data_IF_380236624978
#
_entry.id   IF_380236624978
#
_cell.length_a   1.000
_cell.length_b   1.000
_cell.length_c   1.000
_cell.angle_alpha   90.00
_cell.angle_beta   90.00
_cell.angle_gamma   90.00
#
_symmetry.space_group_name_H-M   'P 1'
#
loop_
_entity.id
_entity.type
_entity.pdbx_description
1 polymer ?
#
# COMPACT_ATOMS: atom_id res chain seq x y z
N UNK A 1 9.64 14.27 0.61
CA UNK A 1 9.21 13.58 -0.59
C UNK A 1 10.56 12.18 -0.69
N UNK A 2 10.76 11.07 -0.33
CA UNK A 2 11.81 10.16 -0.70
C UNK A 2 11.44 10.12 -2.37
N UNK A 3 12.19 10.19 -3.41
CA UNK A 3 11.84 10.74 -4.31
C UNK A 3 12.09 8.80 -5.58
N UNK A 4 13.29 8.52 -4.81
CA UNK A 4 13.77 7.23 -4.88
C UNK A 4 12.66 5.89 -5.12
N UNK A 5 12.07 6.08 -3.89
CA UNK A 5 11.15 4.84 -3.27
C UNK A 5 9.59 5.54 -4.66
N UNK A 6 9.29 6.71 -4.69
CA UNK A 6 8.23 7.05 -5.25
C UNK A 6 8.29 6.74 -6.75
N UNK A 7 9.50 6.48 -7.20
CA UNK A 7 10.18 6.29 -8.85
C UNK A 7 9.87 4.64 -9.06
N UNK A 8 10.69 4.31 -7.90
CA UNK A 8 10.81 2.17 -7.82
C UNK A 8 9.00 2.25 -7.76
N UNK A 9 8.39 2.35 -7.03
CA UNK A 9 6.98 2.39 -7.02
C UNK A 9 6.39 2.04 -8.29
N UNK A 10 6.22 3.43 -9.02
CA UNK A 10 5.98 4.02 -10.23
C UNK A 10 6.71 2.69 -11.19
N UNK A 11 7.75 2.15 -11.21
CA UNK A 11 8.57 1.81 -12.12
C UNK A 11 7.91 -0.17 -11.99
N UNK A 12 7.37 -0.26 -10.45
CA UNK A 12 7.05 -1.77 -10.30
C UNK A 12 5.30 -1.59 -11.01
N UNK A 13 4.59 -0.44 -10.21
CA UNK A 13 3.17 -0.30 -11.13
C UNK A 13 2.93 -0.46 -12.30
N UNK A 14 4.07 0.28 -13.26
CA UNK A 14 4.30 -0.15 -14.93
C UNK A 14 4.63 -1.79 -15.39
N UNK A 15 5.47 -2.28 -14.75
CA UNK A 15 5.57 -4.10 -14.89
C UNK A 15 4.35 -4.48 -14.82
N UNK A 16 3.78 -4.34 -13.21
CA UNK A 16 2.20 -5.31 -12.82
C UNK A 16 1.59 -4.96 -14.18
N UNK A 17 0.77 -3.66 -14.95
CA UNK A 17 0.44 -3.84 -15.43
C UNK A 17 0.24 -4.25 -16.75
N UNK A 18 1.45 -3.85 -16.99
CA UNK A 18 2.20 -4.50 -18.39
C UNK A 18 1.76 -5.98 -18.31
N UNK A 19 2.28 -6.66 -17.23
CA UNK A 19 2.17 -7.95 -17.18
C UNK A 19 0.92 -8.59 -17.41
N UNK A 20 -0.10 -7.86 -17.04
CA UNK A 20 -1.53 -7.69 -17.18
C UNK A 20 -1.90 -8.21 -18.08
N UNK A 21 -1.41 -7.03 -19.06
CA UNK A 21 -1.77 -6.77 -20.70
C UNK A 21 -1.52 -7.62 -21.60
N UNK A 22 0.02 -8.28 -21.17
CA UNK A 22 0.40 -9.19 -21.73
C UNK A 22 0.07 -10.70 -21.75
N UNK A 23 -0.46 -10.97 -20.87
CA UNK A 23 -1.74 -12.29 -20.46
C UNK A 23 -3.19 -12.17 -20.26
N UNK A 24 -3.58 -11.08 -20.33
CA UNK A 24 -4.79 -10.85 -20.17
C UNK A 24 -5.56 -10.06 -21.28
N UNK A 25 -4.64 -9.03 -21.94
CA UNK A 25 -5.04 -8.25 -23.14
C UNK A 25 -5.89 -7.15 -22.17
N UNK A 26 -5.83 -6.84 -20.69
CA UNK A 26 -6.24 -5.62 -20.28
C UNK A 26 -5.49 -5.11 -18.99
N UNK A 27 -6.54 -4.21 -18.40
CA UNK A 27 -6.16 -3.69 -17.11
C UNK A 27 -6.07 -5.13 -16.02
N UNK A 28 -5.69 -4.42 -14.73
CA UNK A 28 -5.45 -5.53 -13.64
C UNK A 28 -6.76 -5.49 -13.10
N UNK A 29 -7.51 -6.72 -13.09
CA UNK A 29 -9.44 -7.22 -12.59
C UNK A 29 -8.70 -7.62 -11.14
N UNK A 30 -9.95 -7.04 -9.96
CA UNK A 30 -10.04 -7.10 -8.90
C UNK A 30 -10.91 -7.29 -8.23
N UNK A 31 -11.97 -8.59 -7.60
CA UNK A 31 -12.41 -9.03 -7.34
C UNK A 31 -12.95 -8.31 -5.95
N UNK A 32 -11.94 -8.50 -4.76
CA UNK A 32 -11.76 -7.99 -3.63
C UNK A 32 -11.85 -6.28 -3.43
N UNK A 33 -11.79 -5.45 -4.60
CA UNK A 33 -11.85 -4.05 -4.99
C UNK A 33 -13.51 -3.69 -5.25
N UNK A 34 -14.47 -4.46 -5.61
CA UNK A 34 -15.97 -4.25 -6.00
C UNK A 34 -16.56 -3.85 -5.26
N UNK A 35 -17.49 -3.09 -5.40
CA UNK A 35 -18.23 -1.95 -4.56
C UNK A 35 -17.55 -0.83 -3.45
N UNK A 36 -16.16 -0.82 -3.94
CA UNK A 36 -15.14 0.27 -3.25
C UNK A 36 -14.88 1.55 -4.01
N UNK A 37 -15.58 2.80 -3.73
CA UNK A 37 -15.57 3.80 -4.56
C UNK A 37 -13.46 4.31 -4.82
N UNK A 38 -13.18 4.56 -6.19
CA UNK A 38 -11.59 4.94 -6.43
C UNK A 38 -11.83 5.55 -7.79
N UNK A 39 -11.02 6.68 -7.96
CA UNK A 39 -10.60 7.27 -9.10
C UNK A 39 -9.93 6.31 -9.80
N UNK A 40 -9.55 5.23 -9.50
CA UNK A 40 -8.48 4.02 -9.99
C UNK A 40 -9.56 3.04 -10.93
N UNK A 41 -10.87 3.15 -10.68
CA UNK A 41 -11.93 2.35 -11.65
C UNK A 41 -11.93 2.61 -13.14
N UNK A 42 -11.60 1.63 -13.87
CA UNK A 42 -12.05 2.28 -15.58
C UNK A 42 -12.99 1.64 -16.02
N UNK A 43 -14.05 0.62 -15.04
CA UNK A 43 -14.88 -0.10 -15.33
C UNK A 43 -15.45 -1.63 -14.90
N UNK A 44 -16.53 -1.78 -13.93
CA UNK A 44 -16.82 -2.55 -13.90
C UNK A 44 -17.29 -3.76 -14.35
N UNK A 45 -17.41 -5.45 -13.96
CA UNK A 45 -17.99 -6.50 -14.48
C UNK A 45 -19.02 -6.84 -13.52
N UNK A 46 -19.62 -7.91 -13.53
CA UNK A 46 -20.60 -8.11 -11.93
C UNK A 46 -19.88 -8.48 -10.72
N UNK A 47 -18.99 -8.25 -10.74
CA UNK A 47 -18.34 -9.11 -9.29
C UNK A 47 -16.85 -8.20 -9.40
N UNK A 48 -16.61 -7.66 -10.46
CA UNK A 48 -14.81 -6.94 -10.46
C UNK A 48 -14.82 -5.77 -10.87
N UNK A 49 -13.94 -5.25 -10.42
CA UNK A 49 -13.74 -4.00 -11.15
C UNK A 49 -12.23 -3.35 -11.94
N UNK A 50 -12.38 -3.31 -13.26
CA UNK A 50 -10.79 -3.13 -13.97
C UNK A 50 -10.17 -1.93 -13.41
N UNK A 51 -8.83 -1.69 -13.45
CA UNK A 51 -8.57 -0.67 -12.55
C UNK A 51 -7.14 -0.36 -13.62
N UNK A 52 -6.80 1.07 -12.95
CA UNK A 52 -5.35 1.87 -13.29
C UNK A 52 -5.19 2.53 -12.01
N UNK A 53 -3.49 2.67 -12.51
CA UNK A 53 -2.80 4.03 -11.09
C UNK A 53 -3.44 5.03 -11.88
N UNK A 54 -4.05 6.07 -10.20
CA UNK A 54 -4.52 7.32 -10.51
C UNK A 54 -3.49 7.95 -10.08
N UNK A 55 -3.00 9.75 -10.01
CA UNK A 55 -2.50 10.32 -8.89
C UNK A 55 -3.22 10.51 -7.61
N UNK A 56 -2.20 10.55 -7.04
CA UNK A 56 -2.17 10.75 -5.56
C UNK A 56 -2.99 11.87 -5.51
N UNK A 57 -4.10 12.43 -4.48
CA UNK A 57 -4.63 13.53 -4.23
C UNK A 57 -4.99 13.66 -2.42
N UNK A 58 -4.46 14.60 -1.85
CA UNK A 58 -4.55 15.48 -0.29
C UNK A 58 -3.25 15.37 0.23
N UNK A 59 -2.99 14.93 1.41
CA UNK A 59 -1.32 15.48 2.02
C UNK A 59 -0.75 14.02 2.31
N UNK A 60 0.43 14.26 1.24
CA UNK A 60 1.22 13.62 0.60
C UNK A 60 2.32 12.63 1.78
N UNK A 61 1.62 12.61 3.13
CA UNK A 61 2.41 11.75 4.32
C UNK A 61 1.18 11.12 5.55
N UNK A 62 2.16 10.56 5.72
CA UNK A 62 1.56 9.85 6.81
C UNK A 62 1.68 10.34 8.25
N UNK A 63 1.48 11.85 8.44
CA UNK A 63 1.82 12.19 9.98
C UNK A 63 0.84 12.28 11.09
N UNK A 64 -0.11 11.93 10.54
CA UNK A 64 -1.30 11.06 11.70
C UNK A 64 -0.81 10.26 12.58
N UNK A 65 0.06 9.00 11.56
CA UNK A 65 -0.03 8.27 12.38
C UNK A 65 1.19 8.65 13.44
N UNK A 66 2.36 9.35 12.84
CA UNK A 66 3.40 9.86 13.78
C UNK A 66 3.07 10.44 14.61
N UNK A 67 1.91 11.47 14.75
CA UNK A 67 1.11 12.61 15.77
C UNK A 67 0.32 11.59 16.86
N UNK A 68 0.03 10.22 16.20
CA UNK A 68 -0.92 9.30 17.27
C UNK A 68 0.09 8.52 18.47
N UNK A 69 1.47 8.11 18.21
CA UNK A 69 2.28 7.53 18.77
C UNK A 69 3.50 7.90 19.25
N UNK A 70 3.82 9.29 18.50
CA UNK A 70 5.24 10.17 18.84
C UNK A 70 6.35 9.52 18.49
N UNK A 71 6.16 8.65 16.67
CA UNK A 71 7.28 8.16 16.42
C UNK A 71 7.87 9.25 15.30
N UNK A 72 9.00 8.95 14.33
CA UNK A 72 9.45 9.16 13.61
C UNK A 72 9.17 7.83 12.44
N UNK A 73 8.32 8.54 11.44
CA UNK A 73 8.49 7.32 10.31
C UNK A 73 9.27 7.58 9.24
N UNK A 74 9.75 6.37 8.46
CA UNK A 74 10.79 6.61 7.76
C UNK A 74 10.06 7.37 6.63
N UNK A 75 10.68 8.37 5.83
CA UNK A 75 10.46 9.11 4.91
C UNK A 75 9.79 8.29 3.33
N UNK A 76 10.56 7.10 3.01
CA UNK A 76 9.96 5.90 2.08
C UNK A 76 8.74 5.38 2.63
N UNK A 77 8.18 5.41 3.54
CA UNK A 77 6.69 4.98 3.89
C UNK A 77 6.18 6.23 3.83
N UNK A 78 5.77 6.93 3.88
CA UNK A 78 5.33 8.15 3.34
C UNK A 78 5.37 8.22 1.46
N UNK A 79 6.64 8.04 1.31
CA UNK A 79 6.23 8.09 0.19
C UNK A 79 5.63 7.16 -0.48
N UNK A 80 5.89 5.19 -0.06
CA UNK A 80 4.84 4.56 -0.02
C UNK A 80 3.67 3.94 -0.15
N UNK A 81 2.92 4.98 0.15
CA UNK A 81 1.50 5.08 0.58
C UNK A 81 1.06 6.56 0.35
N UNK A 82 1.80 7.62 -0.42
CA UNK A 82 1.22 8.74 -0.84
C UNK A 82 1.64 8.71 -2.47
N UNK A 83 2.50 8.40 -3.02
CA UNK A 83 2.82 8.43 -4.37
C UNK A 83 1.64 8.02 -5.66
N UNK A 84 1.08 7.42 -5.57
CA UNK A 84 -0.70 7.03 -6.24
C UNK A 84 -1.82 6.46 -5.56
N UNK A 85 -2.52 6.63 -6.32
CA UNK A 85 -3.40 5.47 -5.90
C UNK A 85 -3.40 4.58 -6.76
N UNK A 86 -3.54 2.75 -6.13
CA UNK A 86 -3.79 1.91 -6.69
C UNK A 86 -4.22 0.87 -6.27
N UNK A 87 -4.93 0.00 -6.75
CA UNK A 87 -5.21 -1.42 -6.22
C UNK A 87 -3.80 -2.09 -5.39
N UNK A 88 -4.02 -3.50 -4.20
CA UNK A 88 -3.45 -4.12 -4.55
C UNK A 88 -3.01 -4.67 -5.28
N UNK A 89 -1.37 -5.55 -5.48
CA UNK A 89 -0.68 -5.86 -6.61
C UNK A 89 0.10 -7.27 -6.16
N UNK A 90 -0.46 -8.34 -6.10
CA UNK A 90 0.30 -9.47 -5.89
C UNK A 90 1.52 -9.80 -6.46
N UNK A 91 2.53 -10.15 -5.63
CA UNK A 91 3.75 -10.08 -6.60
C UNK A 91 4.71 -11.05 -5.82
N UNK A 92 6.34 -11.53 -6.43
CA UNK A 92 6.86 -12.31 -5.66
C UNK A 92 8.47 -11.40 -5.58
N UNK A 93 8.56 -12.14 -4.58
CA UNK A 93 10.27 -11.50 -4.21
C UNK A 93 10.89 -12.60 -3.51
N UNK A 94 11.99 -12.94 -4.44
CA UNK A 94 12.96 -14.44 -4.23
C UNK A 94 11.59 -15.55 -4.47
N UNK A 95 11.58 -16.24 -3.70
CA UNK A 95 10.68 -17.21 -3.51
C UNK A 95 9.57 -17.13 -2.70
N UNK A 96 9.13 -15.42 -2.15
CA UNK A 96 8.42 -15.61 -1.17
C UNK A 96 7.12 -14.81 -1.98
N UNK A 97 6.13 -15.05 -1.88
CA UNK A 97 4.48 -14.57 -2.40
C UNK A 97 4.34 -13.49 -1.76
N UNK A 98 3.87 -12.28 -1.94
CA UNK A 98 3.22 -11.09 -1.47
C UNK A 98 2.38 -10.49 -1.98
N UNK A 99 1.30 -10.04 -1.11
CA UNK A 99 0.45 -9.16 -1.94
C UNK A 99 1.14 -6.93 -1.32
N UNK A 100 1.15 -6.29 -2.24
CA UNK A 100 2.26 -5.13 -1.96
C UNK A 100 0.90 -4.76 -1.85
N UNK A 101 0.95 -3.75 -0.62
CA UNK A 101 -0.56 -3.00 -0.18
C UNK A 101 -0.76 -1.98 -0.60
N UNK A 102 -1.78 -1.41 -1.30
CA UNK A 102 -1.64 0.14 -1.94
C UNK A 102 -3.23 1.11 -1.68
N UNK A 103 -2.88 2.13 -1.61
CA UNK A 103 -3.70 3.54 -1.10
C UNK A 103 -5.01 3.22 -2.54
N UNK A 104 -5.82 3.23 -1.96
CA UNK A 104 -6.75 2.93 -2.85
C UNK A 104 -7.65 4.19 -3.54
N UNK A 105 -8.03 4.94 -2.44
CA UNK A 105 -8.74 6.06 -2.62
C UNK A 105 -8.26 7.22 -1.39
N UNK A 106 -8.92 8.53 -1.48
CA UNK A 106 -8.67 9.62 -0.44
C UNK A 106 -9.07 8.40 0.99
N UNK A 107 -10.80 8.12 0.81
CA UNK A 107 -11.62 7.64 1.97
C UNK A 107 -10.50 6.01 2.62
N UNK A 108 -9.53 5.36 1.87
CA UNK A 108 -9.14 4.39 2.22
C UNK A 108 -7.72 4.41 2.91
N UNK A 109 -7.01 5.73 2.43
CA UNK A 109 -6.23 6.21 3.00
C UNK A 109 -6.27 7.15 4.12
N UNK A 110 -7.52 7.29 4.82
CA UNK A 110 -7.85 7.06 6.37
C UNK A 110 -7.94 5.91 6.53
N UNK A 111 -8.30 4.77 6.50
CA UNK A 111 -8.53 3.60 7.14
C UNK A 111 -7.11 2.86 6.70
N UNK A 112 -5.52 3.03 5.90
CA UNK A 112 -4.87 2.74 5.95
C UNK A 112 -3.58 3.25 7.49
N UNK A 113 -4.39 4.52 7.35
CA UNK A 113 -3.63 5.15 8.49
C UNK A 113 -4.20 4.62 10.00
N UNK A 114 -5.51 4.26 10.03
CA UNK A 114 -5.81 3.98 11.54
C UNK A 114 -5.29 2.58 11.34
N UNK A 115 -5.37 1.31 10.49
CA UNK A 115 -4.50 0.34 10.48
C UNK A 115 -2.80 0.12 10.94
N UNK A 116 -2.55 1.34 10.52
CA UNK A 116 -1.21 1.35 10.68
C UNK A 116 -0.91 1.89 12.18
N UNK A 117 -1.51 2.68 12.88
CA UNK A 117 -1.73 3.36 14.11
C UNK A 117 -2.18 1.79 15.10
N UNK A 118 -3.60 0.91 15.10
CA UNK A 118 -4.29 0.24 15.33
C UNK A 118 -2.35 -1.10 15.63
N UNK A 119 -1.94 -1.74 14.45
CA UNK A 119 -0.60 -2.61 14.73
C UNK A 119 0.39 -1.43 15.71
N UNK A 120 0.78 -0.53 15.03
CA UNK A 120 1.21 0.49 16.47
C UNK A 120 1.01 0.04 17.73
N UNK A 121 -0.33 0.45 18.26
CA UNK A 121 -1.19 -0.06 19.41
C UNK A 121 -0.61 -1.39 19.66
N UNK A 122 -0.81 -2.14 19.19
CA UNK A 122 -1.01 -3.63 19.29
C UNK A 122 1.08 -3.93 19.68
N UNK A 123 1.91 -3.82 18.72
CA UNK A 123 3.50 -3.70 18.63
C UNK A 123 3.79 -3.32 20.12
N UNK A 124 3.49 -1.88 20.65
CA UNK A 124 3.77 -0.85 21.86
C UNK A 124 3.30 -2.28 23.86
N UNK A 125 1.66 -2.26 23.11
CA UNK A 125 0.99 -3.90 24.27
C UNK A 125 1.94 -4.55 24.13
N UNK A 126 2.50 -5.24 23.50
CA UNK A 126 3.41 -6.02 23.29
C UNK A 126 5.06 -6.19 23.55
N UNK A 127 5.34 -4.71 23.55
CA UNK A 127 6.54 -4.37 23.47
C UNK A 127 7.55 -4.82 22.67
N UNK A 128 6.75 -4.70 21.51
CA UNK A 128 7.76 -4.54 20.17
C UNK A 128 8.03 -3.87 19.69
N UNK A 129 9.72 -3.97 18.86
CA UNK A 129 10.43 -2.37 18.12
C UNK A 129 8.95 -2.51 16.89
N UNK A 130 8.61 -1.14 16.73
CA UNK A 130 7.67 -0.53 15.87
C UNK A 130 8.05 -0.18 14.48
N UNK A 131 7.12 -1.22 14.06
CA UNK A 131 7.02 -1.52 12.30
C UNK A 131 6.29 -1.52 11.61
N UNK A 132 5.76 -0.82 10.61
CA UNK A 132 4.76 -0.47 9.82
C UNK A 132 4.91 -1.18 8.37
N UNK A 133 3.63 -1.91 8.43
CA UNK A 133 3.84 -3.00 7.48
C UNK A 133 3.69 -2.43 5.54
N UNK A 134 3.83 -3.06 4.56
CA UNK A 134 3.68 -2.47 3.38
C UNK A 134 3.10 -3.60 2.77
N UNK A 135 2.76 -5.01 2.91
CA UNK A 135 2.59 -6.52 2.59
C UNK A 135 2.13 -7.81 3.48
N UNK A 136 1.56 -7.97 2.46
CA UNK A 136 0.72 -9.46 3.34
C UNK A 136 2.03 -10.58 2.37
N UNK A 137 2.27 -11.50 3.10
CA UNK A 137 2.99 -12.59 2.81
C UNK A 137 1.34 -13.68 2.93
N UNK A 138 1.86 -14.47 1.60
CA UNK A 138 0.32 -15.63 1.93
C UNK A 138 0.45 -16.99 2.46
N UNK A 139 2.32 -17.27 2.64
CA UNK A 139 2.57 -18.58 3.84
C UNK A 139 2.35 -18.43 4.88
N UNK A 140 2.95 -16.92 5.54
CA UNK A 140 3.16 -16.96 7.16
C UNK A 140 2.40 -15.57 7.38
N UNK A 141 1.96 -15.75 8.41
CA UNK A 141 1.18 -14.17 9.58
C UNK A 141 1.70 -13.00 9.64
N UNK A 142 2.55 -13.15 8.50
CA UNK A 142 3.74 -12.15 8.65
C UNK A 142 3.87 -11.20 7.71
N UNK A 143 4.11 -9.75 7.96
CA UNK A 143 3.91 -8.97 7.00
C UNK A 143 5.04 -8.04 6.53
N UNK A 144 5.54 -7.87 5.40
CA UNK A 144 7.09 -6.97 4.94
C UNK A 144 6.56 -5.86 5.30
N UNK A 145 7.64 -5.57 6.22
CA UNK A 145 7.92 -3.84 7.49
C UNK A 145 9.00 -2.92 7.35
N UNK A 146 8.28 -2.05 7.08
CA UNK A 146 9.83 -1.00 7.68
C UNK A 146 10.15 -0.73 8.91
N UNK A 147 10.96 -1.06 9.20
CA UNK A 147 11.39 -0.24 10.98
C UNK A 147 11.24 1.54 11.31
N UNK A 148 10.72 1.53 12.28
CA UNK A 148 10.57 3.07 12.75
C UNK A 148 11.85 3.17 13.42
N UNK A 149 12.36 4.37 13.45
CA UNK A 149 12.82 4.86 14.35
C UNK A 149 12.47 5.17 15.85
N UNK A 150 12.77 4.83 16.74
CA UNK A 150 11.87 5.09 18.25
C UNK A 150 13.30 6.05 18.77
N UNK A 151 13.36 7.22 18.50
CA UNK A 151 14.71 8.25 18.33
C UNK A 151 15.22 8.23 19.82
N UNK A 152 16.31 7.79 19.61
CA UNK A 152 17.06 7.59 21.10
C UNK A 152 17.89 8.64 20.55
#
# INVERSE_FOLDING_TARGET
>A
MDELTAQALKAFTTRYCDAWQEKHGSWPLSEELYGVPSPCIISSTRDAVYWQPQPFEGEENVNAVERAFDIMVQPALHAFYTTQFAGDMPAQFADEKLTLLQTWSQDDFRRVQENLIGHLVTQKRLKLPPTLFIAILRRRKMNLRFYCDAGK
#
